data_IF_596703980408
#
_entry.id   IF_596703980408
#
_cell.length_a   1.000
_cell.length_b   1.000
_cell.length_c   1.000
_cell.angle_alpha   90.00
_cell.angle_beta   90.00
_cell.angle_gamma   90.00
#
_symmetry.space_group_name_H-M   'P 1'
#
loop_
_entity.id
_entity.type
_entity.pdbx_description
1 polymer ?
#
# COMPACT_ATOMS: atom_id res chain seq x y z
N UNK A 1 2.93 -15.75 2.93
CA UNK A 1 2.30 -14.63 2.23
C UNK A 1 2.69 -13.79 3.22
N UNK A 2 3.49 -12.45 2.43
CA UNK A 2 4.33 -11.60 3.16
C UNK A 2 2.81 -10.19 3.08
N UNK A 3 2.45 -10.19 4.16
CA UNK A 3 1.84 -8.59 4.59
C UNK A 3 2.21 -7.47 4.93
N UNK A 4 2.39 -6.18 4.03
CA UNK A 4 2.88 -5.25 4.17
C UNK A 4 2.22 -4.28 4.66
N UNK A 5 2.48 -3.70 5.94
CA UNK A 5 2.14 -2.27 6.49
C UNK A 5 2.44 -0.96 5.49
N UNK A 6 1.25 0.16 5.22
CA UNK A 6 1.34 1.11 4.76
C UNK A 6 2.60 1.93 4.79
N UNK A 7 3.67 1.64 5.66
CA UNK A 7 4.46 1.93 6.10
C UNK A 7 5.84 1.23 4.95
N UNK A 8 5.75 0.02 5.77
CA UNK A 8 6.75 -1.00 4.84
C UNK A 8 6.33 -1.01 3.01
N UNK A 9 5.24 -0.86 2.79
CA UNK A 9 4.96 -0.60 1.33
C UNK A 9 5.59 0.45 1.12
N UNK A 10 5.50 1.63 1.34
CA UNK A 10 6.67 2.73 1.10
C UNK A 10 7.55 2.98 1.00
N UNK A 11 8.03 2.28 2.04
CA UNK A 11 10.20 1.93 1.98
C UNK A 11 10.48 1.50 0.97
N UNK A 12 9.53 -0.01 0.61
CA UNK A 12 9.87 -0.36 -0.08
C UNK A 12 10.03 0.19 -1.27
N UNK A 13 8.89 0.28 -1.69
CA UNK A 13 8.44 1.12 -2.93
C UNK A 13 9.50 2.67 -3.58
N UNK A 14 9.82 2.94 -2.58
CA UNK A 14 10.91 4.75 -2.02
C UNK A 14 9.56 5.50 -2.64
N UNK A 15 8.52 5.48 -2.12
CA UNK A 15 7.32 6.88 -2.43
C UNK A 15 7.13 7.47 -1.08
N UNK A 16 6.52 8.10 -0.71
CA UNK A 16 5.81 9.27 0.34
C UNK A 16 4.51 8.34 0.50
N UNK A 17 4.55 8.16 1.72
CA UNK A 17 2.88 7.56 2.48
C UNK A 17 2.08 7.88 1.98
N UNK A 18 1.50 9.12 1.93
CA UNK A 18 0.31 9.50 1.65
C UNK A 18 0.39 9.39 -0.38
N UNK A 19 1.18 9.09 -0.70
CA UNK A 19 0.63 7.86 -2.26
C UNK A 19 0.15 6.43 -2.14
N UNK A 20 0.58 6.07 -0.99
CA UNK A 20 0.36 4.60 -0.58
C UNK A 20 -1.34 4.78 -0.09
N UNK A 21 -1.22 5.81 0.67
CA UNK A 21 -2.87 6.22 1.08
C UNK A 21 -3.81 6.27 0.09
N UNK A 22 -3.45 7.09 -0.53
CA UNK A 22 -4.04 7.97 -1.78
C UNK A 22 -4.52 6.56 -2.84
N UNK A 23 -3.51 5.93 -3.56
CA UNK A 23 -4.12 4.57 -3.85
C UNK A 23 -4.73 3.36 -2.95
N UNK A 24 -4.83 3.21 -1.99
CA UNK A 24 -5.38 2.58 -0.91
C UNK A 24 -7.28 3.46 -0.88
N UNK A 25 -6.87 4.78 -0.62
CA UNK A 25 -8.23 5.69 -0.37
C UNK A 25 -9.06 5.49 -1.91
N UNK A 26 -8.94 4.96 -3.08
CA UNK A 26 -8.82 4.36 -4.81
C UNK A 26 -9.41 3.68 -4.68
N UNK A 27 -9.15 2.36 -3.95
CA UNK A 27 -9.78 0.96 -3.95
C UNK A 27 -8.30 0.38 -4.95
N UNK A 28 -7.29 1.15 -5.47
CA UNK A 28 -6.42 0.25 -6.12
C UNK A 28 -5.26 -0.79 -5.79
N UNK A 29 -5.48 -0.74 -4.13
CA UNK A 29 -4.26 -1.86 -3.65
C UNK A 29 -5.65 -2.77 -2.87
N UNK A 30 -4.65 -4.26 -3.44
CA UNK A 30 -5.08 -5.27 -2.73
C UNK A 30 -4.81 -5.53 -1.30
N UNK A 31 -5.90 -5.05 -0.56
CA UNK A 31 -6.18 -5.17 0.83
C UNK A 31 -6.35 -6.17 1.27
N UNK A 32 -5.55 -7.38 2.18
CA UNK A 32 -6.43 -8.31 2.79
C UNK A 32 -7.37 -7.95 4.00
N UNK A 33 -6.33 -6.83 4.82
CA UNK A 33 -7.39 -6.07 5.78
C UNK A 33 -7.56 -4.70 5.68
N UNK A 34 -8.98 -4.40 5.57
CA UNK A 34 -9.18 -2.88 5.89
C UNK A 34 -8.89 -2.97 7.51
N UNK A 35 -8.07 -1.82 7.67
CA UNK A 35 -7.83 -1.97 8.90
C UNK A 35 -9.15 -1.23 9.77
N UNK A 36 -9.32 -1.74 10.92
CA UNK A 36 -10.51 -1.01 11.74
C UNK A 36 -9.71 0.38 12.46
N UNK A 37 -10.76 0.87 13.29
CA UNK A 37 -10.14 2.08 13.76
C UNK A 37 -9.33 2.07 15.04
N UNK A 38 -7.53 2.41 14.65
CA UNK A 38 -6.62 1.87 15.42
C UNK A 38 -5.71 0.47 15.04
N UNK A 39 -6.04 -0.35 13.70
CA UNK A 39 -5.29 -1.44 13.32
C UNK A 39 -4.87 -0.63 11.97
N UNK A 40 -3.18 -0.84 11.71
CA UNK A 40 -2.70 -0.92 10.57
C UNK A 40 -3.55 -1.69 9.18
N UNK A 41 -4.04 -1.08 8.17
CA UNK A 41 -4.20 -1.90 6.61
C UNK A 41 -2.92 -2.70 6.26
N UNK A 42 -3.36 -3.86 6.16
CA UNK A 42 -2.40 -5.07 5.67
C UNK A 42 -2.46 -5.16 4.22
N UNK A 43 -1.33 -4.88 3.19
CA UNK A 43 -1.10 -5.04 2.18
C UNK A 43 -0.64 -6.56 0.90
N UNK A 44 -0.79 -6.60 0.25
CA UNK A 44 -0.16 -7.89 -0.21
C UNK A 44 0.80 -7.51 -1.33
N UNK A 45 1.96 -8.45 -1.83
CA UNK A 45 3.18 -8.14 -2.57
C UNK A 45 2.71 -7.40 -3.55
N UNK A 46 1.93 -7.96 -4.56
CA UNK A 46 0.89 -7.26 -5.33
C UNK A 46 0.86 -5.69 -5.41
N UNK A 47 0.62 -5.20 -4.18
CA UNK A 47 0.59 -3.79 -3.84
C UNK A 47 1.90 -2.95 -4.90
N UNK A 48 3.17 -3.50 -4.22
CA UNK A 48 3.98 -3.07 -5.05
C UNK A 48 4.22 -2.85 -6.38
N UNK A 49 3.71 -3.72 -7.38
CA UNK A 49 3.71 -3.46 -8.71
C UNK A 49 2.90 -2.47 -9.12
N UNK A 50 2.07 -1.97 -8.44
CA UNK A 50 0.89 -0.70 -8.13
C UNK A 50 1.35 0.23 -8.44
N UNK A 51 2.03 0.50 -6.92
CA UNK A 51 2.39 1.62 -6.30
C UNK A 51 3.49 2.25 -7.14
N UNK A 52 4.67 1.13 -7.79
CA UNK A 52 6.12 1.32 -8.68
C UNK A 52 5.15 1.73 -9.63
N UNK A 53 3.91 0.79 -10.65
CA UNK A 53 3.55 1.72 -11.82
C UNK A 53 3.23 2.89 -12.05
N UNK A 54 2.52 3.54 -10.42
CA UNK A 54 2.52 5.15 -10.33
C UNK A 54 3.52 5.84 -10.15
N UNK A 55 4.75 5.41 -9.52
CA UNK A 55 5.99 6.26 -9.64
C UNK A 55 6.31 6.50 -10.73
N UNK A 56 6.34 5.40 -12.35
CA UNK A 56 6.84 5.74 -13.19
C UNK A 56 5.87 6.27 -14.09
N UNK A 57 4.73 6.60 -13.88
CA UNK A 57 3.75 8.02 -14.37
C UNK A 57 4.15 9.25 -14.21
#
# INVERSE_FOLDING_TARGET
MVLLTTKELADKCDVPFYTVQYLAKLGKLPTERKGKRGQSALYTEDAIEIVNKHKGK
#
